data_IF_112006098104
#
_entry.id   IF_112006098104
#
_cell.length_a   1.000
_cell.length_b   1.000
_cell.length_c   1.000
_cell.angle_alpha   90.00
_cell.angle_beta   90.00
_cell.angle_gamma   90.00
#
_symmetry.space_group_name_H-M   'P 1'
#
loop_
_entity.id
_entity.type
_entity.pdbx_description
1 polymer ?
#
# COMPACT_ATOMS: atom_id res chain seq x y z
N UNK A 1 12.99 -56.42 14.98
CA UNK A 1 12.17 -56.29 14.24
C UNK A 1 11.86 -54.43 13.89
N UNK A 2 12.63 -54.18 13.37
CA UNK A 2 11.83 -52.46 13.11
C UNK A 2 10.67 -52.24 12.73
N UNK A 3 9.65 -52.06 13.40
CA UNK A 3 8.03 -51.45 12.90
C UNK A 3 8.26 -50.26 12.43
N UNK A 4 8.29 -49.69 11.24
CA UNK A 4 7.93 -49.00 9.73
C UNK A 4 6.70 -48.23 10.68
N UNK A 5 6.60 -46.94 10.38
CA UNK A 5 6.23 -45.89 11.37
C UNK A 5 5.49 -45.42 9.92
N UNK A 6 4.23 -45.96 9.92
CA UNK A 6 3.42 -45.30 9.12
C UNK A 6 3.32 -43.94 9.08
N UNK A 7 3.82 -42.88 7.96
CA UNK A 7 3.21 -41.29 8.47
C UNK A 7 2.02 -41.11 7.80
N UNK A 8 1.42 -40.31 8.41
CA UNK A 8 -0.20 -39.61 8.17
C UNK A 8 -0.04 -39.08 7.38
N UNK A 9 -1.09 -39.95 6.19
CA UNK A 9 -1.14 -39.17 4.76
C UNK A 9 -1.70 -37.95 5.30
N UNK A 10 -1.01 -36.97 4.84
CA UNK A 10 -1.08 -35.77 4.37
C UNK A 10 -2.33 -35.19 3.59
N UNK A 11 -3.76 -35.16 4.08
CA UNK A 11 -4.94 -35.11 3.19
C UNK A 11 -4.96 -33.39 3.20
N UNK A 12 -4.35 -33.36 1.77
CA UNK A 12 -4.68 -32.14 0.80
C UNK A 12 -5.77 -31.56 1.07
N UNK A 13 -6.42 -30.57 1.24
CA UNK A 13 -7.96 -30.09 1.44
C UNK A 13 -8.16 -29.48 -0.29
N UNK A 14 -9.06 -29.83 -0.56
CA UNK A 14 -9.99 -29.85 -2.04
C UNK A 14 -9.94 -28.18 -1.97
N UNK A 15 -9.57 -27.67 -3.49
CA UNK A 15 -9.31 -25.96 -3.69
C UNK A 15 -10.64 -26.14 -3.48
N UNK A 16 -10.98 -24.69 -3.59
CA UNK A 16 -12.10 -23.81 -3.57
C UNK A 16 -12.82 -23.90 -4.78
N UNK A 17 -13.96 -24.44 -5.11
CA UNK A 17 -14.67 -24.43 -5.93
C UNK A 17 -14.79 -22.73 -6.52
N UNK A 18 -14.44 -22.40 -7.73
CA UNK A 18 -14.40 -21.03 -7.86
C UNK A 18 -16.74 -20.91 -7.75
N UNK A 19 -16.78 -19.56 -7.64
CA UNK A 19 -18.19 -19.06 -7.47
C UNK A 19 -18.60 -19.11 -8.92
N UNK A 20 -19.50 -20.30 -9.65
CA UNK A 20 -20.59 -20.30 -10.62
C UNK A 20 -20.75 -18.47 -11.08
N UNK A 21 -20.79 -17.29 -11.66
CA UNK A 21 -21.13 -16.15 -11.91
C UNK A 21 -22.35 -16.72 -12.82
N UNK A 22 -23.70 -17.22 -12.24
CA UNK A 22 -24.74 -17.39 -13.39
C UNK A 22 -24.85 -15.40 -14.06
N UNK A 23 -24.36 -15.55 -14.75
CA UNK A 23 -25.16 -14.19 -15.36
C UNK A 23 -26.54 -14.89 -15.86
N UNK A 24 -27.20 -14.31 -15.34
CA UNK A 24 -28.76 -13.87 -16.09
C UNK A 24 -28.67 -13.25 -16.44
N UNK A 25 -28.09 -12.72 -17.51
CA UNK A 25 -28.61 -11.07 -18.80
C UNK A 25 -30.30 -11.64 -18.66
N UNK A 26 -30.68 -10.44 -17.56
CA UNK A 26 -32.28 -10.32 -17.97
C UNK A 26 -32.26 -9.14 -19.05
N UNK A 27 -32.74 -9.57 -20.65
CA UNK A 27 -32.49 -8.45 -21.75
C UNK A 27 -34.49 -7.67 -21.12
N UNK A 28 -34.37 -6.53 -20.22
CA UNK A 28 -35.56 -5.93 -20.39
C UNK A 28 -35.63 -5.40 -21.64
N UNK A 29 -36.93 -5.98 -22.50
CA UNK A 29 -37.12 -5.52 -23.84
C UNK A 29 -37.90 -4.32 -22.85
N UNK A 30 -37.60 -3.28 -23.40
CA UNK A 30 -38.25 -2.11 -22.94
C UNK A 30 -38.83 -1.55 -24.61
N UNK A 31 -40.20 -1.34 -24.41
CA UNK A 31 -40.78 -0.95 -25.30
C UNK A 31 -41.32 0.74 -25.20
N UNK A 32 -39.99 1.11 -25.94
CA UNK A 32 -40.20 2.56 -25.61
C UNK A 32 -40.66 2.88 -27.27
N UNK A 33 -42.10 3.65 -26.82
CA UNK A 33 -42.69 4.22 -27.97
C UNK A 33 -41.70 5.56 -28.67
N UNK A 34 -41.44 4.61 -29.53
CA UNK A 34 -40.59 5.87 -30.26
C UNK A 34 -41.63 6.76 -31.30
N UNK A 35 -41.51 8.06 -30.58
CA UNK A 35 -42.14 9.30 -31.35
C UNK A 35 -41.50 9.28 -32.87
N UNK A 36 -41.79 9.61 -33.80
CA UNK A 36 -41.77 9.84 -34.98
C UNK A 36 -41.12 11.21 -34.91
N UNK A 37 -39.78 11.48 -34.79
CA UNK A 37 -39.08 13.06 -34.34
C UNK A 37 -38.41 13.09 -36.48
N UNK A 38 -39.24 13.32 -37.07
CA UNK A 38 -38.76 14.59 -37.78
C UNK A 38 -37.83 14.61 -39.05
N UNK A 39 -37.78 13.74 -39.94
CA UNK A 39 -36.31 13.73 -41.04
C UNK A 39 -36.13 14.97 -41.55
N UNK A 40 -35.23 15.32 -40.98
CA UNK A 40 -34.55 16.53 -41.40
C UNK A 40 -33.69 15.86 -42.05
N UNK A 41 -33.98 16.97 -43.60
CA UNK A 41 -33.71 16.33 -44.90
C UNK A 41 -32.23 16.68 -44.33
N UNK A 42 -31.20 15.75 -45.57
CA UNK A 42 -30.08 15.46 -45.65
C UNK A 42 -28.95 16.94 -46.26
N UNK A 43 -29.75 18.11 -46.45
CA UNK A 43 -28.99 18.97 -47.69
C UNK A 43 -28.52 20.44 -46.69
N UNK A 44 -28.13 20.25 -45.21
CA UNK A 44 -27.70 20.87 -44.42
C UNK A 44 -26.66 20.58 -43.80
N UNK A 45 -26.29 19.10 -43.80
CA UNK A 45 -24.75 18.57 -43.07
C UNK A 45 -23.57 18.91 -43.76
N UNK A 46 -23.67 19.80 -44.86
CA UNK A 46 -22.53 19.69 -45.71
C UNK A 46 -21.46 20.82 -45.76
N UNK A 47 -21.55 21.50 -44.10
CA UNK A 47 -20.73 22.34 -43.79
C UNK A 47 -19.81 21.33 -42.55
N UNK A 48 -18.23 20.83 -43.70
CA UNK A 48 -17.61 20.29 -42.89
C UNK A 48 -16.72 20.67 -41.58
N UNK A 49 -17.63 20.40 -40.66
CA UNK A 49 -16.89 20.82 -39.07
C UNK A 49 -15.58 19.53 -39.45
N UNK A 50 -15.05 20.29 -40.01
CA UNK A 50 -13.51 19.31 -40.08
C UNK A 50 -12.87 18.72 -37.96
N UNK A 51 -13.46 18.06 -37.94
CA UNK A 51 -12.56 17.47 -36.62
C UNK A 51 -11.66 17.04 -36.70
N UNK A 52 -11.06 18.18 -36.47
CA UNK A 52 -9.29 17.87 -36.41
C UNK A 52 -8.96 16.95 -35.38
N UNK A 53 -9.20 15.72 -35.24
CA UNK A 53 -8.54 14.30 -34.92
C UNK A 53 -7.12 14.92 -34.22
N UNK A 54 -6.92 15.53 -32.73
CA UNK A 54 -5.53 16.03 -32.09
C UNK A 54 -5.89 14.59 -31.47
N UNK A 55 -4.86 13.30 -31.99
CA UNK A 55 -4.62 12.39 -31.13
C UNK A 55 -4.16 13.07 -30.14
N UNK A 56 -4.94 13.45 -28.71
CA UNK A 56 -4.50 13.03 -27.51
C UNK A 56 -3.84 12.27 -27.46
N UNK A 57 -2.24 12.25 -27.24
CA UNK A 57 -1.63 10.92 -26.87
C UNK A 57 -1.85 10.91 -25.44
N UNK A 58 -2.81 10.11 -24.96
CA UNK A 58 -3.24 9.92 -23.72
C UNK A 58 -1.82 9.20 -23.51
N UNK A 59 -0.81 9.84 -22.95
CA UNK A 59 0.27 8.88 -22.43
C UNK A 59 -0.15 8.52 -21.42
N UNK A 60 -0.87 7.34 -21.38
CA UNK A 60 -1.16 6.05 -20.29
C UNK A 60 0.21 6.12 -19.24
N UNK A 61 -0.34 7.02 -18.20
CA UNK A 61 0.95 7.01 -16.97
C UNK A 61 0.47 5.66 -16.58
N UNK A 62 1.24 4.47 -16.76
CA UNK A 62 1.07 3.34 -16.13
C UNK A 62 1.15 3.61 -14.65
N UNK A 63 0.36 2.31 -13.79
CA UNK A 63 0.19 2.65 -12.44
C UNK A 63 1.78 2.31 -12.26
N UNK A 64 2.89 3.37 -12.20
CA UNK A 64 4.04 3.45 -11.54
C UNK A 64 4.08 4.10 -10.30
N UNK A 65 2.82 4.94 -10.31
CA UNK A 65 2.70 5.48 -8.88
C UNK A 65 2.26 4.92 -7.71
N UNK A 66 1.85 3.13 -7.84
CA UNK A 66 1.84 2.35 -6.77
C UNK A 66 2.72 1.12 -6.78
N UNK A 67 3.61 1.04 -7.29
CA UNK A 67 4.98 0.71 -7.32
C UNK A 67 5.57 0.65 -5.96
N UNK A 68 6.04 -0.43 -5.15
CA UNK A 68 6.66 -0.13 -3.83
C UNK A 68 7.90 -0.72 -4.15
N UNK A 69 9.00 0.04 -3.80
CA UNK A 69 10.05 -0.50 -3.89
C UNK A 69 11.05 -1.04 -2.59
N UNK A 70 11.74 -1.93 -2.70
CA UNK A 70 12.43 -2.42 -1.33
C UNK A 70 14.01 -1.83 -1.50
N UNK A 71 15.03 -1.56 -2.59
CA UNK A 71 15.70 -1.35 -2.79
C UNK A 71 15.89 -0.48 -3.85
N UNK A 72 16.37 0.90 -3.99
CA UNK A 72 16.37 2.02 -4.50
C UNK A 72 17.64 2.68 -4.46
N UNK A 73 18.55 3.10 -5.47
CA UNK A 73 19.43 3.97 -5.83
C UNK A 73 20.00 5.06 -4.57
N UNK A 74 19.01 5.20 -4.68
CA UNK A 74 19.07 6.53 -3.12
C UNK A 74 17.63 6.11 -1.77
N UNK A 75 18.11 5.77 -0.98
CA UNK A 75 17.39 5.12 0.16
C UNK A 75 16.93 6.17 0.58
N UNK A 76 15.59 6.27 1.32
CA UNK A 76 14.98 7.42 2.35
C UNK A 76 15.43 7.89 3.72
N UNK A 77 15.50 8.93 3.22
CA UNK A 77 16.63 9.81 4.90
C UNK A 77 15.64 10.32 5.72
N UNK A 78 15.51 10.18 6.89
CA UNK A 78 15.14 10.44 8.41
C UNK A 78 15.67 12.54 7.99
N UNK A 79 14.97 13.22 8.00
CA UNK A 79 15.28 14.84 7.70
C UNK A 79 15.82 15.09 9.30
N UNK A 80 17.19 15.84 9.02
CA UNK A 80 17.94 16.44 10.54
C UNK A 80 18.58 15.03 10.70
N UNK A 81 19.42 14.94 10.46
CA UNK A 81 20.69 13.98 10.79
C UNK A 81 20.73 12.50 10.19
N UNK A 82 19.67 11.71 9.34
CA UNK A 82 19.51 10.25 8.71
C UNK A 82 19.15 9.83 9.94
N UNK A 83 19.96 8.34 9.41
CA UNK A 83 19.84 7.16 11.23
C UNK A 83 20.39 8.35 12.68
N UNK A 84 20.82 8.72 12.96
CA UNK A 84 21.29 9.34 13.96
C UNK A 84 20.58 10.59 14.44
N UNK A 85 19.49 11.12 13.56
CA UNK A 85 18.43 11.82 13.74
C UNK A 85 17.54 11.17 14.19
N UNK A 86 17.14 10.45 13.41
CA UNK A 86 15.97 9.09 13.59
C UNK A 86 16.38 8.89 15.26
N UNK A 87 16.91 7.48 15.53
CA UNK A 87 16.90 7.51 17.06
C UNK A 87 17.22 8.60 18.27
N UNK A 88 17.51 9.55 18.13
CA UNK A 88 17.60 10.66 18.70
C UNK A 88 15.36 11.12 19.26
N UNK A 89 15.32 10.99 17.58
CA UNK A 89 13.61 11.58 17.79
C UNK A 89 13.25 10.16 18.22
N UNK A 90 13.35 8.96 18.30
CA UNK A 90 12.74 8.08 18.84
C UNK A 90 12.68 7.74 19.99
N UNK A 91 13.92 8.25 20.37
CA UNK A 91 14.34 8.20 21.93
C UNK A 91 13.61 9.46 22.97
N UNK A 92 13.43 10.60 22.21
CA UNK A 92 12.75 11.49 22.62
C UNK A 92 10.97 11.04 22.75
N UNK A 93 10.56 10.47 21.97
CA UNK A 93 9.05 10.76 21.41
C UNK A 93 8.06 9.34 22.04
N UNK A 94 9.25 8.28 22.11
CA UNK A 94 8.50 7.34 22.67
C UNK A 94 8.00 6.95 24.15
N UNK A 95 6.94 6.54 24.49
CA UNK A 95 6.35 7.07 25.95
C UNK A 95 6.63 5.69 26.03
N UNK A 96 6.78 5.23 26.97
CA UNK A 96 7.15 3.53 27.78
C UNK A 96 5.52 3.45 28.05
N UNK A 97 4.89 2.40 27.63
CA UNK A 97 3.51 2.53 27.98
C UNK A 97 3.42 1.78 30.00
N UNK A 98 2.73 2.40 30.61
CA UNK A 98 2.59 1.80 32.12
C UNK A 98 2.38 0.15 32.24
N UNK A 99 1.76 0.10 31.72
CA UNK A 99 1.20 -1.70 31.73
C UNK A 99 2.61 -2.46 31.61
N UNK A 100 3.43 -1.64 30.51
CA UNK A 100 4.34 -2.52 29.66
C UNK A 100 5.66 -2.22 31.34
N UNK A 101 5.80 -1.07 31.26
CA UNK A 101 6.45 -0.73 32.64
C UNK A 101 6.58 -1.90 33.85
N UNK A 102 5.03 -1.94 34.47
CA UNK A 102 4.92 -2.72 35.55
C UNK A 102 5.00 -4.26 35.46
N UNK A 103 5.18 -4.71 34.17
CA UNK A 103 4.97 -6.19 33.58
C UNK A 103 6.65 -6.65 33.46
N UNK A 104 7.54 -5.20 33.36
CA UNK A 104 9.01 -5.32 33.39
C UNK A 104 9.37 -5.98 31.83
N UNK A 105 8.28 -5.70 30.45
CA UNK A 105 8.43 -5.95 29.48
C UNK A 105 9.44 -5.19 28.31
N UNK A 106 10.17 -5.87 28.06
CA UNK A 106 11.51 -5.19 27.30
C UNK A 106 11.70 -5.79 25.90
N UNK A 107 12.46 -5.09 24.88
CA UNK A 107 12.46 -5.86 23.53
C UNK A 107 12.79 -5.06 22.45
N UNK A 108 13.34 -5.36 21.82
CA UNK A 108 13.20 -4.70 20.05
C UNK A 108 11.94 -5.26 19.25
N UNK A 109 10.96 -3.52 19.08
CA UNK A 109 10.15 -4.08 17.76
C UNK A 109 10.23 -4.03 16.58
N UNK A 110 10.13 -4.13 15.42
CA UNK A 110 10.82 -4.11 14.05
C UNK A 110 9.46 -3.50 13.49
N UNK A 111 9.37 -2.63 13.26
CA UNK A 111 8.52 -1.82 12.26
C UNK A 111 8.76 -1.42 10.49
N UNK A 112 7.69 -2.07 10.04
CA UNK A 112 7.94 -1.64 8.16
C UNK A 112 7.05 -0.86 8.26
N UNK A 113 7.33 0.05 7.42
CA UNK A 113 6.52 1.24 7.14
C UNK A 113 6.55 1.40 5.28
N UNK A 114 6.21 2.58 4.93
CA UNK A 114 6.19 3.01 3.38
C UNK A 114 6.67 4.78 3.46
N UNK A 115 7.64 4.95 2.73
CA UNK A 115 7.83 6.20 2.59
C UNK A 115 7.49 6.40 1.22
N UNK A 116 6.14 7.19 1.25
CA UNK A 116 5.75 7.60 -0.39
C UNK A 116 6.72 8.64 -1.20
N UNK A 117 6.57 9.30 -1.89
CA UNK A 117 7.03 10.07 -3.45
C UNK A 117 7.70 11.93 -2.53
N UNK A 118 6.10 11.95 -1.43
CA UNK A 118 6.25 13.49 -0.86
C UNK A 118 6.74 13.55 0.07
N UNK A 119 7.74 12.37 0.73
CA UNK A 119 8.12 11.75 2.17
C UNK A 119 7.34 11.63 3.17
N UNK A 120 5.57 11.80 3.00
CA UNK A 120 5.25 11.56 3.86
C UNK A 120 5.25 9.45 4.23
N UNK A 121 5.05 9.28 5.81
CA UNK A 121 4.44 7.96 5.93
C UNK A 121 3.97 7.31 5.85
N UNK A 122 3.22 6.29 5.50
CA UNK A 122 2.33 5.16 5.19
C UNK A 122 2.06 3.78 6.10
N UNK A 123 1.43 2.93 5.93
CA UNK A 123 1.34 1.38 5.78
C UNK A 123 2.34 1.18 6.95
N UNK A 124 2.45 1.40 7.96
CA UNK A 124 3.06 0.99 9.08
C UNK A 124 2.43 -0.26 9.95
N UNK A 125 3.55 -1.24 9.39
CA UNK A 125 3.06 -2.38 10.35
C UNK A 125 4.65 -2.73 11.21
N UNK A 126 3.84 -3.85 12.04
CA UNK A 126 5.18 -4.46 13.24
C UNK A 126 5.28 -5.89 12.51
N UNK A 127 6.27 -5.94 11.87
CA UNK A 127 7.08 -7.43 11.69
C UNK A 127 7.33 -8.42 12.88
N UNK A 128 8.03 -7.50 13.53
CA UNK A 128 8.46 -8.97 14.81
C UNK A 128 7.79 -7.83 16.07
N UNK A 129 7.09 -7.92 16.49
CA UNK A 129 6.28 -7.50 18.25
C UNK A 129 7.06 -7.66 19.38
N UNK A 130 7.18 -7.37 20.33
CA UNK A 130 7.06 -7.91 21.86
C UNK A 130 5.87 -8.04 22.55
N UNK A 131 5.50 -6.77 22.78
CA UNK A 131 4.06 -6.81 23.41
C UNK A 131 3.37 -5.89 22.93
N UNK A 132 1.81 -6.33 23.28
CA UNK A 132 0.92 -5.03 21.95
C UNK A 132 1.08 -3.97 22.38
N UNK A 133 1.62 -3.64 23.48
CA UNK A 133 1.69 -2.13 24.08
C UNK A 133 2.69 -1.31 23.61
N UNK A 134 3.97 -2.26 23.35
CA UNK A 134 5.23 -2.27 22.75
C UNK A 134 4.75 -1.83 21.26
N UNK A 135 4.17 -2.85 20.56
CA UNK A 135 3.95 -2.72 19.41
C UNK A 135 3.18 -1.45 19.15
N UNK A 136 2.21 -1.07 19.73
CA UNK A 136 1.72 -0.06 19.14
C UNK A 136 2.13 1.14 19.69
N UNK A 137 3.03 1.64 20.51
CA UNK A 137 3.26 2.42 20.95
C UNK A 137 4.62 3.17 19.74
N UNK A 138 5.15 2.04 19.14
CA UNK A 138 6.03 1.95 18.02
C UNK A 138 5.55 2.36 16.89
N UNK A 139 4.30 1.90 16.69
CA UNK A 139 3.65 2.55 15.45
C UNK A 139 3.20 3.68 15.45
N UNK A 140 2.37 4.19 16.59
CA UNK A 140 2.16 5.66 16.97
C UNK A 140 3.31 6.83 16.79
N UNK A 141 4.44 6.41 17.19
CA UNK A 141 5.70 6.81 16.87
C UNK A 141 6.18 7.20 15.24
N UNK A 142 5.88 6.26 14.63
CA UNK A 142 6.74 6.45 13.32
C UNK A 142 5.74 7.06 12.52
N UNK A 143 4.52 6.61 12.91
CA UNK A 143 3.15 7.60 12.34
C UNK A 143 3.35 9.18 12.30
N UNK A 144 3.77 9.36 13.95
CA UNK A 144 4.25 10.97 14.13
C UNK A 144 5.41 11.35 13.51
N UNK A 145 6.21 10.54 12.81
CA UNK A 145 7.45 11.24 12.21
C UNK A 145 7.12 12.50 10.91
N UNK A 146 8.18 13.71 11.18
CA UNK A 146 8.35 14.29 9.85
C UNK A 146 8.65 13.89 9.03
N UNK A 147 8.27 14.45 7.47
CA UNK A 147 8.50 14.17 6.23
C UNK A 147 9.84 14.06 5.78
N UNK A 148 10.19 12.52 5.25
CA UNK A 148 11.51 12.23 4.98
C UNK A 148 11.87 12.27 3.78
N UNK A 149 12.98 12.72 3.62
CA UNK A 149 13.47 12.71 1.95
C UNK A 149 13.07 11.39 1.25
N UNK A 150 12.05 11.37 -0.18
CA UNK A 150 12.04 9.92 -0.21
C UNK A 150 13.50 9.51 -1.04
N UNK A 151 13.13 8.04 -1.41
CA UNK A 151 13.89 7.39 -2.14
C UNK A 151 13.78 7.76 -3.48
N UNK A 152 14.99 7.76 -4.20
CA UNK A 152 14.85 7.89 -5.44
C UNK A 152 15.70 7.23 -6.47
N UNK A 153 14.79 6.99 -7.70
CA UNK A 153 15.23 5.85 -8.43
C UNK A 153 15.13 6.85 -9.79
N UNK A 154 15.82 6.70 -10.45
CA UNK A 154 16.19 6.97 -11.91
C UNK A 154 16.19 8.47 -12.09
N UNK A 155 16.61 9.39 -10.99
CA UNK A 155 16.46 10.72 -10.49
C UNK A 155 14.57 11.19 -10.61
N UNK A 156 14.11 10.03 -10.17
CA UNK A 156 12.63 10.19 -9.67
C UNK A 156 12.04 9.85 -8.45
N UNK A 157 11.24 10.61 -7.44
CA UNK A 157 11.27 10.14 -6.56
C UNK A 157 10.19 8.63 -6.06
N UNK A 158 10.19 7.93 -5.51
CA UNK A 158 9.46 6.65 -5.93
C UNK A 158 8.88 5.95 -4.21
N UNK A 159 7.79 5.94 -4.67
CA UNK A 159 7.67 4.94 -2.79
C UNK A 159 8.99 3.69 -2.53
N UNK A 160 9.06 3.57 -1.47
CA UNK A 160 9.86 2.64 -0.73
C UNK A 160 9.77 2.65 0.91
N UNK A 161 10.13 0.99 0.55
CA UNK A 161 9.92 0.02 2.03
C UNK A 161 10.63 0.56 2.77
N UNK A 162 10.60 0.38 3.70
CA UNK A 162 12.11 1.04 4.80
C UNK A 162 11.05 0.23 6.46
N UNK A 163 12.77 -0.21 7.17
CA UNK A 163 12.45 -1.19 8.35
C UNK A 163 13.10 -0.52 9.49
N UNK A 164 12.41 -0.29 10.47
CA UNK A 164 13.31 0.30 11.93
C UNK A 164 13.00 -0.23 12.70
N UNK A 165 14.13 -1.01 13.72
CA UNK A 165 13.98 -1.29 15.15
C UNK A 165 14.01 -0.35 15.84
N UNK A 166 13.22 -0.66 16.66
CA UNK A 166 12.77 0.28 17.92
C UNK A 166 13.23 -0.18 19.18
N UNK A 167 14.23 0.29 19.91
CA UNK A 167 14.16 -0.39 21.29
C UNK A 167 13.79 0.03 22.44
N UNK A 168 13.16 -0.64 23.31
CA UNK A 168 12.35 -0.76 24.60
C UNK A 168 13.29 -1.06 25.99
N UNK A 169 13.93 -0.37 26.56
CA UNK A 169 14.53 -0.53 27.61
C UNK A 169 13.51 -0.01 28.60
N UNK A 170 13.82 -0.57 29.86
CA UNK A 170 13.93 0.02 31.44
C UNK A 170 14.47 0.24 31.73
N UNK A 171 14.78 1.58 32.45
CA UNK A 171 15.69 2.44 33.02
C UNK A 171 15.76 2.23 34.49
#
# INVERSE_FOLDING_TARGET
VYKRQEQPEQVTPPPPEAPAIAETLTIVEDDADVEETAIVSSEELNQAVEIKYVPVAVEEEEPEEQTIFEVVEQMPEFPNGGMAGLMQYLSKNIKYPTIAQENGTQGRVTVQFVVNKDGSIVDAKVLRGVDPYLDKEAVRVIMGMPKWKPGMQRGKPVRVKYTVPVMFRLQ
#
